data_IF_018012435303
#
_entry.id   IF_018012435303
#
_cell.length_a   1.000
_cell.length_b   1.000
_cell.length_c   1.000
_cell.angle_alpha   90.00
_cell.angle_beta   90.00
_cell.angle_gamma   90.00
#
_symmetry.space_group_name_H-M   'P 1'
#
loop_
_entity.id
_entity.type
_entity.pdbx_description
1 polymer ?
#
# COMPACT_ATOMS: atom_id res chain seq x y z
N UNK A 1 -37.80 34.29 -6.50
CA UNK A 1 -39.02 34.51 -7.17
C UNK A 1 -39.03 34.27 -8.79
N UNK A 2 -39.29 33.01 -9.38
CA UNK A 2 -40.05 33.39 -10.64
C UNK A 2 -38.71 33.50 -11.72
N UNK A 3 -38.51 32.45 -12.63
CA UNK A 3 -39.00 32.06 -13.55
C UNK A 3 -38.45 32.73 -15.03
N UNK A 4 -37.80 32.62 -15.91
CA UNK A 4 -38.43 32.84 -17.40
C UNK A 4 -37.87 31.86 -18.63
N UNK A 5 -38.15 30.88 -19.30
CA UNK A 5 -38.34 30.24 -20.33
C UNK A 5 -37.64 31.34 -21.41
N UNK A 6 -37.17 30.96 -22.42
CA UNK A 6 -37.75 31.53 -23.85
C UNK A 6 -37.70 30.09 -25.14
N UNK A 7 -38.90 30.08 -25.07
CA UNK A 7 -39.64 30.18 -26.21
C UNK A 7 -39.16 30.33 -27.16
N UNK A 8 -38.86 29.57 -28.57
CA UNK A 8 -38.75 29.98 -29.92
C UNK A 8 -40.39 30.55 -30.43
N UNK A 9 -39.67 31.51 -31.53
CA UNK A 9 -40.11 31.72 -32.74
C UNK A 9 -40.54 32.96 -33.33
N UNK A 10 -39.52 33.58 -33.88
CA UNK A 10 -40.40 34.44 -35.36
C UNK A 10 -39.44 34.45 -36.51
N UNK A 11 -40.53 33.88 -37.53
CA UNK A 11 -40.91 34.52 -38.79
C UNK A 11 -40.50 35.71 -38.95
N UNK A 12 -40.61 35.65 -40.34
CA UNK A 12 -40.73 36.69 -41.33
C UNK A 12 -40.59 36.24 -43.12
N UNK A 13 -41.97 35.97 -43.69
CA UNK A 13 -42.65 36.73 -44.86
C UNK A 13 -41.84 36.28 -46.23
N UNK A 14 -43.04 36.25 -46.70
CA UNK A 14 -44.03 36.94 -47.86
C UNK A 14 -45.14 36.52 -49.08
N UNK A 15 -46.13 36.97 -48.96
CA UNK A 15 -47.00 36.20 -49.83
C UNK A 15 -46.74 36.91 -51.65
N UNK A 16 -47.76 35.51 -52.15
CA UNK A 16 -48.13 36.09 -53.48
C UNK A 16 -48.39 34.89 -54.27
N UNK A 17 -49.75 35.36 -54.27
CA UNK A 17 -50.67 35.02 -55.85
C UNK A 17 -50.33 34.15 -56.38
N UNK A 18 -51.97 32.94 -56.47
CA UNK A 18 -52.98 32.65 -57.62
C UNK A 18 -52.04 32.76 -58.79
N UNK A 19 -52.04 31.65 -59.99
CA UNK A 19 -52.43 31.77 -60.95
C UNK A 19 -52.23 30.48 -61.26
N UNK A 20 -53.07 28.94 -61.51
CA UNK A 20 -53.58 28.68 -62.76
C UNK A 20 -53.98 28.71 -63.58
N UNK A 21 -53.75 28.76 -65.12
CA UNK A 21 -53.51 27.17 -65.35
C UNK A 21 -52.91 27.03 -66.62
N UNK A 22 -52.31 25.81 -66.98
CA UNK A 22 -52.73 24.61 -67.63
C UNK A 22 -51.91 23.36 -67.65
N UNK A 23 -52.82 22.45 -68.03
CA UNK A 23 -52.50 20.98 -67.75
C UNK A 23 -51.82 20.90 -68.45
N UNK A 24 -50.46 20.14 -68.21
CA UNK A 24 -50.12 18.92 -68.68
C UNK A 24 -49.80 17.78 -67.44
N UNK A 25 -50.96 16.68 -67.24
CA UNK A 25 -50.92 15.49 -66.77
C UNK A 25 -49.86 14.61 -66.73
N UNK A 26 -48.33 15.00 -66.06
CA UNK A 26 -47.64 14.18 -65.57
C UNK A 26 -47.77 13.20 -64.06
N UNK A 27 -48.46 12.76 -63.33
CA UNK A 27 -48.72 12.02 -62.65
C UNK A 27 -46.97 11.70 -61.97
N UNK A 28 -46.82 12.14 -60.80
CA UNK A 28 -45.77 11.93 -59.87
C UNK A 28 -45.70 10.77 -59.32
N UNK A 29 -45.21 9.78 -60.42
CA UNK A 29 -44.72 8.53 -59.68
C UNK A 29 -44.10 8.44 -57.97
N UNK A 30 -44.84 7.99 -57.24
CA UNK A 30 -44.56 8.47 -55.41
C UNK A 30 -43.44 7.60 -55.42
N UNK A 31 -42.29 8.05 -55.28
CA UNK A 31 -40.76 7.69 -55.11
C UNK A 31 -41.10 6.75 -53.88
N UNK A 32 -41.47 5.60 -53.93
CA UNK A 32 -41.58 4.55 -52.66
C UNK A 32 -39.93 5.13 -51.91
N UNK A 33 -40.27 5.97 -50.47
CA UNK A 33 -39.11 5.43 -49.44
C UNK A 33 -38.63 3.86 -49.46
N UNK A 34 -37.86 3.37 -49.04
CA UNK A 34 -37.55 1.95 -49.25
C UNK A 34 -37.37 2.15 -47.80
N UNK A 35 -38.53 1.77 -46.85
CA UNK A 35 -38.17 1.88 -45.23
C UNK A 35 -37.04 1.71 -44.71
N UNK A 36 -35.82 0.28 -45.44
CA UNK A 36 -35.21 0.01 -45.01
C UNK A 36 -33.71 0.80 -45.19
N UNK A 37 -34.08 1.39 -46.35
CA UNK A 37 -32.48 2.38 -46.25
C UNK A 37 -33.21 3.83 -45.26
N UNK A 38 -34.06 4.38 -44.96
CA UNK A 38 -34.61 5.11 -43.69
C UNK A 38 -33.72 4.47 -42.38
N UNK A 39 -33.86 3.56 -42.33
CA UNK A 39 -33.59 2.35 -40.87
C UNK A 39 -32.15 2.41 -41.14
N UNK A 40 -31.48 1.99 -42.20
CA UNK A 40 -30.35 1.03 -42.32
C UNK A 40 -29.58 1.62 -43.53
N UNK A 41 -29.16 3.22 -43.17
CA UNK A 41 -28.66 3.86 -44.68
C UNK A 41 -27.18 3.04 -45.07
N UNK A 42 -27.46 2.77 -46.40
CA UNK A 42 -26.45 2.06 -46.72
C UNK A 42 -25.46 0.64 -46.22
N UNK A 43 -26.23 -0.01 -45.67
CA UNK A 43 -26.45 -1.60 -45.12
C UNK A 43 -27.38 -2.47 -45.76
N UNK A 44 -26.87 -3.91 -45.78
CA UNK A 44 -27.91 -4.71 -46.47
C UNK A 44 -28.50 -5.37 -44.96
N UNK A 45 -29.46 -6.03 -45.35
CA UNK A 45 -29.87 -6.87 -44.52
C UNK A 45 -29.14 -8.06 -43.79
N UNK A 46 -28.47 -8.58 -44.83
CA UNK A 46 -27.14 -9.52 -44.27
C UNK A 46 -26.41 -8.70 -43.40
N UNK A 47 -25.72 -7.94 -43.43
CA UNK A 47 -25.08 -6.47 -43.10
C UNK A 47 -24.92 -6.33 -41.71
N UNK A 48 -26.58 -5.58 -41.53
CA UNK A 48 -27.31 -5.81 -40.26
C UNK A 48 -27.80 -6.88 -39.62
N UNK A 49 -27.70 -8.17 -39.90
CA UNK A 49 -27.92 -9.65 -39.85
C UNK A 49 -26.55 -10.17 -38.59
N UNK A 50 -25.30 -9.81 -39.60
CA UNK A 50 -24.11 -10.39 -39.23
C UNK A 50 -23.71 -9.26 -38.03
N UNK A 51 -23.72 -8.09 -38.27
CA UNK A 51 -23.31 -7.09 -36.70
C UNK A 51 -24.19 -7.34 -35.84
N UNK A 52 -25.47 -7.67 -35.60
CA UNK A 52 -26.65 -7.76 -34.94
C UNK A 52 -25.64 -9.58 -34.11
N UNK A 53 -25.43 -10.20 -35.02
CA UNK A 53 -24.72 -11.81 -34.33
C UNK A 53 -23.44 -11.07 -33.55
N UNK A 54 -22.45 -10.18 -34.44
CA UNK A 54 -21.00 -9.57 -33.47
C UNK A 54 -21.31 -9.16 -32.34
N UNK A 55 -22.69 -8.36 -32.18
CA UNK A 55 -22.73 -7.44 -30.75
C UNK A 55 -23.19 -8.79 -29.75
N UNK A 56 -24.05 -9.78 -30.75
CA UNK A 56 -24.79 -10.79 -29.36
C UNK A 56 -23.36 -11.78 -28.56
N UNK A 57 -22.22 -12.02 -29.75
CA UNK A 57 -21.19 -12.75 -29.29
C UNK A 57 -20.03 -11.81 -28.39
N UNK A 58 -19.76 -10.31 -28.72
CA UNK A 58 -19.26 -9.50 -28.03
C UNK A 58 -19.68 -9.14 -26.87
N UNK A 59 -21.14 -9.11 -26.44
CA UNK A 59 -21.75 -8.81 -25.13
C UNK A 59 -21.38 -10.44 -24.48
N UNK A 60 -21.93 -12.08 -24.66
CA UNK A 60 -21.21 -12.82 -23.98
C UNK A 60 -19.78 -12.54 -23.26
N UNK A 61 -19.03 -12.31 -24.64
CA UNK A 61 -17.78 -12.11 -23.92
C UNK A 61 -17.43 -11.13 -23.44
N UNK A 62 -17.95 -9.96 -22.72
CA UNK A 62 -17.82 -8.85 -22.09
C UNK A 62 -18.73 -9.41 -20.69
N UNK A 63 -19.60 -10.35 -20.50
CA UNK A 63 -20.44 -10.74 -19.20
C UNK A 63 -18.74 -11.93 -19.14
N UNK A 64 -18.80 -12.62 -19.63
CA UNK A 64 -17.73 -13.87 -19.27
C UNK A 64 -16.89 -12.84 -18.30
N UNK A 65 -15.88 -11.59 -18.73
CA UNK A 65 -14.68 -11.02 -18.51
C UNK A 65 -14.98 -10.71 -17.13
N UNK A 66 -16.42 -10.20 -17.47
CA UNK A 66 -16.98 -9.22 -15.91
C UNK A 66 -16.83 -10.24 -14.88
N UNK A 67 -17.53 -11.74 -15.30
CA UNK A 67 -17.73 -12.28 -14.23
C UNK A 67 -16.17 -12.76 -13.72
N UNK A 68 -15.05 -13.32 -14.68
CA UNK A 68 -14.22 -13.75 -14.46
C UNK A 68 -13.13 -12.49 -13.48
N UNK A 69 -13.45 -11.39 -13.82
CA UNK A 69 -13.22 -9.90 -12.85
C UNK A 69 -13.06 -10.05 -11.51
N UNK A 70 -14.95 -9.93 -11.25
CA UNK A 70 -15.97 -10.36 -10.37
C UNK A 70 -15.07 -11.16 -9.51
N UNK A 71 -14.81 -12.39 -10.12
CA UNK A 71 -14.56 -13.74 -9.21
C UNK A 71 -12.94 -13.43 -8.70
N UNK A 72 -11.96 -13.11 -9.57
CA UNK A 72 -10.70 -11.98 -8.90
C UNK A 72 -10.43 -10.98 -8.31
N UNK A 73 -11.63 -10.55 -7.85
CA UNK A 73 -12.15 -9.15 -7.03
C UNK A 73 -12.05 -10.09 -5.47
N UNK A 74 -13.02 -10.67 -5.94
CA UNK A 74 -13.55 -11.69 -4.21
C UNK A 74 -12.57 -12.84 -4.07
N UNK A 75 -11.87 -13.05 -5.03
CA UNK A 75 -10.30 -13.39 -3.91
C UNK A 75 -9.11 -13.11 -3.70
N UNK A 76 -9.13 -11.86 -4.00
CA UNK A 76 -8.33 -11.04 -3.66
C UNK A 76 -8.74 -10.02 -2.76
N UNK A 77 -10.02 -9.78 -2.28
CA UNK A 77 -10.38 -9.44 -1.15
C UNK A 77 -10.89 -10.69 -0.64
N UNK A 78 -10.37 -11.58 -0.40
CA UNK A 78 -10.26 -13.09 0.55
C UNK A 78 -9.47 -12.18 1.41
N UNK A 79 -9.42 -11.04 2.37
CA UNK A 79 -8.38 -10.36 3.00
C UNK A 79 -7.55 -10.84 3.80
N UNK A 80 -7.45 -12.60 3.74
CA UNK A 80 -6.45 -13.02 5.11
C UNK A 80 -4.79 -12.91 4.76
N UNK A 81 -4.84 -12.80 3.25
CA UNK A 81 -3.35 -12.33 2.99
C UNK A 81 -2.85 -10.72 3.76
N UNK A 82 -3.90 -10.02 3.06
CA UNK A 82 -3.56 -8.48 3.94
C UNK A 82 -3.62 -8.22 5.12
N UNK A 83 -4.53 -9.24 5.76
CA UNK A 83 -4.98 -9.42 7.76
C UNK A 83 -3.21 -10.01 8.10
N UNK A 84 -3.03 -10.96 7.25
CA UNK A 84 -1.66 -11.64 7.76
C UNK A 84 -0.15 -10.93 7.51
N UNK A 85 -0.43 -10.14 6.67
CA UNK A 85 0.77 -8.95 6.29
C UNK A 85 0.93 -7.92 7.29
N UNK A 86 -0.49 -7.26 7.53
CA UNK A 86 -0.85 -6.31 8.49
C UNK A 86 -0.65 -6.66 10.20
N UNK A 87 -0.76 -8.08 10.47
CA UNK A 87 -0.43 -8.67 11.64
C UNK A 87 0.80 -8.72 11.58
N UNK A 88 1.75 -9.21 10.54
CA UNK A 88 3.28 -9.38 10.52
C UNK A 88 4.13 -7.97 11.20
N UNK A 89 3.81 -6.80 9.72
CA UNK A 89 4.22 -5.69 10.54
C UNK A 89 4.02 -5.49 11.59
N UNK A 90 2.91 -5.46 11.68
CA UNK A 90 2.76 -5.08 13.81
C UNK A 90 3.70 -6.02 14.43
N UNK A 91 3.80 -6.99 14.28
CA UNK A 91 4.47 -8.05 14.96
C UNK A 91 6.13 -7.44 15.00
N UNK A 92 6.28 -7.07 13.46
CA UNK A 92 7.65 -6.87 13.35
C UNK A 92 8.08 -5.82 13.88
N UNK A 93 7.33 -4.64 13.68
CA UNK A 93 7.65 -3.25 14.57
C UNK A 93 7.57 -3.26 16.13
N UNK A 94 6.78 -4.08 16.36
CA UNK A 94 6.51 -4.15 18.26
C UNK A 94 7.99 -4.68 18.45
N UNK A 95 8.90 -5.78 17.97
CA UNK A 95 9.70 -6.46 18.17
C UNK A 95 10.95 -4.99 18.02
N UNK A 96 10.72 -4.66 17.06
CA UNK A 96 11.98 -3.59 16.27
C UNK A 96 12.19 -2.67 17.52
N UNK A 97 10.83 -2.20 18.04
CA UNK A 97 10.86 -0.91 19.01
C UNK A 97 11.49 -1.77 21.08
N UNK A 98 11.17 -2.71 20.56
CA UNK A 98 11.44 -3.51 21.85
C UNK A 98 13.05 -3.88 21.79
N UNK A 99 13.83 -4.44 20.56
CA UNK A 99 14.97 -4.27 20.55
C UNK A 99 16.01 -2.77 20.40
N UNK A 100 15.20 -1.92 19.87
CA UNK A 100 15.66 -0.32 20.38
C UNK A 100 16.09 -0.35 21.68
N UNK A 101 14.66 -0.07 22.33
CA UNK A 101 14.89 0.30 23.60
C UNK A 101 15.93 -0.77 24.53
N UNK A 102 16.06 -1.79 24.42
CA UNK A 102 17.14 -2.82 24.37
C UNK A 102 18.45 -1.77 24.75
N UNK A 103 18.69 -2.07 23.21
CA UNK A 103 19.73 -1.54 22.78
C UNK A 103 20.11 0.31 23.72
N UNK A 104 19.21 1.07 23.12
CA UNK A 104 19.20 2.25 24.00
C UNK A 104 19.67 1.94 25.90
N UNK A 105 19.28 1.18 26.30
CA UNK A 105 19.49 0.78 27.88
C UNK A 105 21.22 0.38 28.18
N UNK A 106 21.64 -0.56 26.98
CA UNK A 106 22.40 -1.35 27.09
C UNK A 106 24.06 0.14 26.67
N UNK A 107 23.37 0.76 26.12
CA UNK A 107 24.24 1.90 25.83
C UNK A 107 24.77 2.66 26.52
N UNK A 108 23.02 3.22 27.65
CA UNK A 108 23.53 4.44 28.28
C UNK A 108 24.06 3.86 29.78
N UNK A 109 23.72 2.20 30.00
CA UNK A 109 24.92 1.34 30.90
C UNK A 109 25.80 1.55 30.47
N UNK A 110 26.29 1.39 29.57
CA UNK A 110 27.99 1.37 29.10
C UNK A 110 28.37 2.85 29.15
N UNK A 111 27.66 3.80 28.78
CA UNK A 111 28.16 5.32 29.02
C UNK A 111 28.19 5.83 30.41
N UNK A 112 26.99 5.20 31.68
CA UNK A 112 27.31 5.46 32.92
C UNK A 112 28.64 4.51 33.52
N UNK A 113 29.31 3.31 33.03
CA UNK A 113 30.42 2.88 33.52
C UNK A 113 31.78 3.68 32.79
N UNK A 114 31.77 4.13 31.98
CA UNK A 114 32.89 4.64 31.47
C UNK A 114 32.83 5.87 31.70
N UNK A 115 31.60 6.90 32.60
CA UNK A 115 31.82 8.02 32.71
C UNK A 115 31.97 8.13 34.37
N UNK A 116 31.38 6.71 35.34
CA UNK A 116 31.57 6.78 36.47
C UNK A 116 32.77 6.09 36.70
N UNK A 117 33.65 5.56 36.12
CA UNK A 117 34.56 4.31 35.93
C UNK A 117 34.81 3.60 36.57
N UNK A 118 33.36 2.70 37.33
CA UNK A 118 32.94 1.95 38.15
C UNK A 118 32.34 1.02 37.80
N UNK A 119 33.08 -0.59 37.49
CA UNK A 119 31.56 -1.47 37.03
C UNK A 119 30.77 -1.66 36.99
N UNK A 120 29.78 -1.63 35.80
CA UNK A 120 28.26 -1.78 36.06
C UNK A 120 27.66 -2.95 35.60
N UNK A 121 27.15 -3.85 36.80
CA UNK A 121 26.21 -5.11 36.09
C UNK A 121 25.14 -5.17 35.29
N UNK A 122 26.25 -4.80 34.01
CA UNK A 122 25.18 -4.53 32.85
C UNK A 122 24.04 -5.79 32.36
N UNK A 123 24.57 -6.59 32.64
CA UNK A 123 24.29 -8.53 32.30
C UNK A 123 22.71 -8.28 33.47
N UNK A 124 23.26 -8.37 34.05
CA UNK A 124 22.79 -8.59 35.83
C UNK A 124 20.96 -7.50 35.76
N UNK A 125 21.72 -6.66 35.47
CA UNK A 125 20.39 -5.20 35.79
C UNK A 125 19.09 -5.90 34.01
N UNK A 126 20.29 -6.15 33.16
CA UNK A 126 19.27 -5.96 31.73
C UNK A 126 18.31 -7.48 32.16
N UNK A 127 18.40 -7.83 33.10
CA UNK A 127 17.83 -9.35 33.43
C UNK A 127 16.90 -9.28 34.53
N UNK A 128 17.10 -7.89 35.06
CA UNK A 128 15.60 -7.60 36.23
C UNK A 128 14.86 -6.66 35.43
N UNK A 129 13.76 -6.97 36.09
CA UNK A 129 12.44 -6.59 35.28
C UNK A 129 12.12 -5.21 36.18
N UNK A 130 12.21 -5.06 37.42
CA UNK A 130 12.28 -4.29 38.37
C UNK A 130 13.54 -3.01 37.98
N UNK A 131 14.62 -3.36 36.88
CA UNK A 131 15.79 -2.48 36.99
C UNK A 131 15.08 -1.89 35.48
N UNK A 132 14.59 -2.70 34.57
CA UNK A 132 14.02 -2.17 33.40
C UNK A 132 12.61 -1.06 33.38
N UNK A 133 11.88 -1.22 34.31
CA UNK A 133 11.27 -1.13 35.19
C UNK A 133 11.36 0.52 35.75
N UNK A 134 12.01 0.59 36.00
CA UNK A 134 12.70 1.88 36.39
C UNK A 134 13.41 3.09 35.97
N UNK A 135 14.18 2.19 34.60
CA UNK A 135 14.82 2.43 33.32
C UNK A 135 13.61 3.41 32.37
N UNK A 136 12.76 2.45 32.49
CA UNK A 136 11.69 3.03 31.14
C UNK A 136 11.13 4.15 31.96
N UNK A 137 10.52 4.20 33.48
CA UNK A 137 10.03 5.71 33.50
C UNK A 137 11.05 6.81 33.77
N UNK A 138 12.38 6.64 33.24
CA UNK A 138 12.84 7.77 33.12
C UNK A 138 12.85 8.57 32.20
N UNK A 139 12.70 10.12 32.45
CA UNK A 139 12.89 11.12 30.72
C UNK A 139 14.21 10.98 30.37
N UNK A 140 14.62 10.40 29.21
CA UNK A 140 16.11 10.48 28.72
C UNK A 140 16.57 11.80 28.27
N UNK A 141 15.39 12.60 28.19
CA UNK A 141 15.59 14.20 27.68
C UNK A 141 16.26 14.78 28.75
N UNK A 142 16.08 14.23 30.05
CA UNK A 142 16.12 15.32 30.96
C UNK A 142 17.63 15.39 31.20
N UNK A 143 17.79 16.59 31.75
CA UNK A 143 19.03 16.81 32.21
C UNK A 143 19.68 16.18 33.52
N UNK A 144 18.75 15.75 34.21
CA UNK A 144 19.25 14.90 35.39
C UNK A 144 19.08 13.10 35.07
N UNK A 145 19.08 13.04 33.41
CA UNK A 145 18.99 11.71 33.40
C UNK A 145 20.31 11.05 33.89
N UNK A 146 21.41 11.37 33.57
CA UNK A 146 22.95 10.23 34.14
C UNK A 146 22.45 10.30 35.61
N UNK A 147 22.04 11.43 36.60
CA UNK A 147 21.98 10.87 38.30
C UNK A 147 20.89 10.21 38.27
N UNK A 148 19.79 9.98 37.52
CA UNK A 148 18.87 9.30 38.06
C UNK A 148 18.99 7.60 37.49
N UNK A 149 19.59 7.71 36.52
CA UNK A 149 20.26 6.16 35.78
C UNK A 149 21.36 5.69 37.05
N UNK A 150 21.72 6.60 37.53
CA UNK A 150 23.27 6.27 38.26
C UNK A 150 23.10 5.53 39.95
N UNK A 151 21.39 6.45 40.34
CA UNK A 151 20.92 6.37 41.50
C UNK A 151 20.05 5.02 41.68
N UNK A 152 19.36 4.82 39.94
CA UNK A 152 18.54 3.37 40.04
C UNK A 152 19.55 2.30 39.97
N UNK A 153 20.78 2.50 39.47
CA UNK A 153 21.65 1.26 38.95
C UNK A 153 22.23 1.04 40.67
N UNK A 154 22.63 2.04 41.68
CA UNK A 154 23.18 1.65 42.63
C UNK A 154 22.08 1.09 44.01
N UNK A 155 20.42 1.40 43.06
CA UNK A 155 19.68 0.54 44.68
C UNK A 155 19.20 -0.44 43.80
N UNK A 156 19.56 -1.20 42.68
CA UNK A 156 18.94 -1.83 41.78
C UNK A 156 20.30 -3.08 41.21
N UNK A 157 20.96 -3.09 41.11
CA UNK A 157 22.56 -3.34 41.30
C UNK A 157 22.72 -4.57 42.15
N UNK A 158 22.94 -5.83 42.02
CA UNK A 158 23.58 -6.69 43.11
C UNK A 158 24.14 -6.00 44.12
N UNK A 159 24.70 -6.16 45.09
CA UNK A 159 25.04 -6.38 46.43
C UNK A 159 26.52 -7.23 45.47
N UNK A 160 27.21 -6.68 44.81
CA UNK A 160 28.75 -7.54 43.97
C UNK A 160 29.74 -6.37 45.08
N UNK A 161 29.82 -7.36 45.75
CA UNK A 161 31.50 -7.38 46.59
C UNK A 161 32.53 -6.84 45.45
N UNK A 162 33.11 -5.27 45.51
CA UNK A 162 33.82 -4.77 44.74
C UNK A 162 34.90 -5.98 44.12
N UNK A 163 35.06 -6.36 43.24
CA UNK A 163 35.72 -7.27 42.07
C UNK A 163 35.41 -8.26 41.20
N UNK A 164 34.21 -8.34 40.67
CA UNK A 164 34.63 -8.76 39.23
C UNK A 164 34.47 -7.99 38.44
N UNK A 165 36.23 -7.83 38.18
CA UNK A 165 36.84 -7.61 36.96
C UNK A 165 36.00 -8.43 35.92
N UNK A 166 35.90 -7.78 35.01
CA UNK A 166 36.14 -8.32 33.46
C UNK A 166 37.11 -8.44 32.68
N UNK A 167 37.45 -9.67 33.21
CA UNK A 167 38.91 -9.96 32.98
C UNK A 167 37.97 -10.66 30.82
N UNK A 168 38.28 -9.65 30.04
CA UNK A 168 38.38 -9.42 28.81
C UNK A 168 39.55 -10.53 28.30
N UNK A 169 39.79 -12.01 28.57
CA UNK A 169 40.70 -11.93 28.06
C UNK A 169 40.19 -12.57 26.51
N UNK A 170 40.64 -11.15 25.80
CA UNK A 170 41.06 -12.13 24.18
C UNK A 170 41.72 -13.00 24.08
N UNK A 171 41.33 -14.10 24.43
CA UNK A 171 41.96 -15.09 23.48
C UNK A 171 41.75 -15.12 22.33
N UNK A 172 42.79 -15.03 21.39
CA UNK A 172 43.14 -15.03 19.85
C UNK A 172 42.67 -15.95 19.62
N UNK A 173 41.45 -16.55 19.61
CA UNK A 173 40.78 -17.63 19.08
C UNK A 173 39.93 -17.37 17.74
N UNK A 174 40.66 -17.96 16.50
CA UNK A 174 40.68 -17.06 15.10
C UNK A 174 39.00 -16.77 14.87
N UNK A 175 38.55 -15.87 14.85
CA UNK A 175 37.29 -15.58 14.32
C UNK A 175 36.50 -16.21 13.55
N UNK A 176 35.52 -16.87 13.94
CA UNK A 176 34.50 -18.03 12.81
C UNK A 176 33.51 -17.21 12.03
N UNK A 177 33.76 -15.74 12.40
CA UNK A 177 33.08 -14.90 10.91
C UNK A 177 33.80 -14.87 10.22
N UNK A 178 35.68 -15.07 9.97
CA UNK A 178 36.13 -15.39 8.75
C UNK A 178 35.82 -16.81 7.85
N UNK A 179 35.47 -17.86 8.36
CA UNK A 179 35.04 -19.10 7.94
C UNK A 179 33.63 -18.76 7.21
N UNK A 180 32.94 -18.17 7.87
CA UNK A 180 31.74 -17.73 7.34
C UNK A 180 31.48 -16.87 6.19
N UNK A 181 32.06 -15.60 5.94
CA UNK A 181 32.52 -14.92 4.44
C UNK A 181 33.23 -15.90 3.78
N UNK A 182 34.27 -16.94 3.96
CA UNK A 182 34.75 -17.29 3.05
C UNK A 182 33.89 -18.27 2.00
N UNK A 183 33.03 -18.87 3.33
CA UNK A 183 32.17 -20.00 2.71
C UNK A 183 30.98 -19.62 1.84
N UNK A 184 30.39 -18.58 2.00
CA UNK A 184 29.52 -18.49 1.25
C UNK A 184 29.90 -17.17 0.06
N UNK A 185 31.15 -16.97 0.08
CA UNK A 185 30.86 -15.93 -1.75
C UNK A 185 32.03 -16.79 -2.12
N UNK A 186 33.34 -17.78 -1.61
CA UNK A 186 34.08 -18.15 -2.35
C UNK A 186 33.80 -19.42 -2.92
N UNK A 187 32.66 -19.57 -3.90
CA UNK A 187 32.54 -21.13 -4.35
C UNK A 187 33.04 -21.11 -5.59
N UNK A 188 33.95 -20.56 -6.37
CA UNK A 188 34.45 -20.43 -7.83
C UNK A 188 35.65 -20.09 -8.20
N UNK A 189 36.33 -21.22 -7.41
CA UNK A 189 37.93 -21.33 -7.93
C UNK A 189 38.15 -22.96 -7.54
N UNK A 190 37.52 -23.83 -8.84
CA UNK A 190 38.05 -25.19 -8.99
C UNK A 190 37.76 -25.18 -10.46
N UNK A 191 39.33 -25.13 -10.62
CA UNK A 191 39.48 -25.92 -12.06
C UNK A 191 40.92 -26.31 -12.23
#
# INVERSE_FOLDING_TARGET
MSDNTPKVEATTEENTENTTPNEDNTQETPTTANPWEDTFPGKTPEEVLKENQDWKQHSREWEKRAKSWKKQVDNTSNDEKVDELNNRVETTQSRLNEVEAENGMFRDLIALEIESGSPVPISQLADSIAFRNAYNALDRNSDDFPDKLQEIVGKRAPNTTHGAHRQVEVAAEKSSGIDLYDRMFNKNKEN
#
